data_IF_909707570042
#
_entry.id   IF_909707570042
#
_cell.length_a   1.000
_cell.length_b   1.000
_cell.length_c   1.000
_cell.angle_alpha   90.00
_cell.angle_beta   90.00
_cell.angle_gamma   90.00
#
_symmetry.space_group_name_H-M   'P 1'
#
loop_
_entity.id
_entity.type
_entity.pdbx_description
1 polymer ?
#
# COMPACT_ATOMS: atom_id res chain seq x y z
N UNK A 1 54.33 -15.21 -61.33
CA UNK A 1 55.06 -14.27 -60.05
C UNK A 1 53.85 -13.72 -59.49
N UNK A 2 53.95 -14.55 -58.05
CA UNK A 2 52.95 -13.81 -57.16
C UNK A 2 52.78 -12.91 -56.29
N UNK A 3 51.76 -11.81 -56.31
CA UNK A 3 51.86 -10.55 -55.72
C UNK A 3 50.54 -10.58 -54.78
N UNK A 4 50.79 -10.71 -53.23
CA UNK A 4 49.75 -11.06 -52.24
C UNK A 4 49.63 -9.45 -51.98
N UNK A 5 48.29 -9.24 -51.98
CA UNK A 5 47.45 -8.02 -51.22
C UNK A 5 47.58 -8.06 -49.77
N UNK A 6 48.62 -7.35 -49.10
CA UNK A 6 48.40 -7.18 -47.63
C UNK A 6 47.03 -6.45 -47.27
N UNK A 7 46.44 -7.62 -46.35
CA UNK A 7 45.40 -7.17 -45.31
C UNK A 7 45.95 -6.07 -44.41
N UNK A 8 46.12 -5.05 -44.56
CA UNK A 8 46.45 -4.16 -43.63
C UNK A 8 45.08 -4.14 -42.23
N UNK A 9 45.36 -5.16 -41.51
CA UNK A 9 44.61 -4.55 -40.00
C UNK A 9 45.22 -3.42 -39.66
N UNK A 10 44.37 -2.24 -39.58
CA UNK A 10 45.08 -1.15 -38.73
C UNK A 10 44.21 -1.54 -37.37
N UNK A 11 45.71 -1.92 -36.68
CA UNK A 11 45.41 -1.56 -35.08
C UNK A 11 45.26 -0.39 -34.67
N UNK A 12 44.28 -0.22 -33.73
CA UNK A 12 43.76 0.88 -33.41
C UNK A 12 44.97 1.86 -32.91
N UNK A 13 45.18 2.73 -33.11
CA UNK A 13 46.03 3.97 -32.68
C UNK A 13 46.11 4.26 -31.06
N UNK A 14 47.06 3.99 -30.46
CA UNK A 14 47.24 4.27 -29.00
C UNK A 14 46.19 5.93 -28.18
N UNK A 15 46.53 6.77 -29.13
CA UNK A 15 45.80 7.55 -29.05
C UNK A 15 44.03 7.37 -28.76
N UNK A 16 43.34 6.85 -29.80
CA UNK A 16 42.14 6.24 -30.11
C UNK A 16 41.56 5.59 -28.42
N UNK A 17 42.35 4.61 -27.80
CA UNK A 17 42.07 3.71 -26.95
C UNK A 17 42.09 4.97 -25.26
N UNK A 18 43.04 5.85 -25.16
CA UNK A 18 43.32 6.35 -24.44
C UNK A 18 41.75 7.16 -24.50
N UNK A 19 41.21 8.11 -25.92
CA UNK A 19 40.34 8.93 -25.66
C UNK A 19 38.93 8.00 -25.05
N UNK A 20 38.60 6.32 -25.60
CA UNK A 20 37.16 5.93 -25.47
C UNK A 20 37.85 5.52 -23.73
N UNK A 21 38.79 5.27 -23.24
CA UNK A 21 38.87 5.06 -21.80
C UNK A 21 38.43 6.55 -20.99
N UNK A 22 39.05 7.63 -20.94
CA UNK A 22 38.69 9.30 -21.00
C UNK A 22 36.91 9.60 -21.33
N UNK A 23 36.31 8.90 -22.41
CA UNK A 23 35.26 9.31 -22.65
C UNK A 23 34.38 8.15 -21.79
N UNK A 24 34.72 6.97 -21.54
CA UNK A 24 33.99 5.80 -20.79
C UNK A 24 34.14 6.20 -19.00
N UNK A 25 35.17 7.00 -18.95
CA UNK A 25 35.16 7.44 -16.82
C UNK A 25 34.24 8.55 -16.92
N UNK A 26 34.21 9.30 -17.94
CA UNK A 26 33.57 10.19 -17.70
C UNK A 26 31.96 10.23 -17.92
N UNK A 27 31.89 9.06 -18.89
CA UNK A 27 30.20 8.82 -18.58
C UNK A 27 29.71 8.42 -17.23
N UNK A 28 30.69 7.59 -16.88
CA UNK A 28 30.73 6.40 -15.17
C UNK A 28 30.53 7.69 -14.59
N UNK A 29 31.38 8.28 -14.58
CA UNK A 29 31.52 9.68 -13.24
C UNK A 29 29.93 10.68 -13.67
N UNK A 30 29.45 10.82 -14.64
CA UNK A 30 28.66 11.79 -15.08
C UNK A 30 27.38 10.84 -14.31
N UNK A 31 27.23 9.47 -14.44
CA UNK A 31 26.04 8.71 -13.96
C UNK A 31 25.79 8.34 -12.58
N UNK A 32 27.19 8.66 -12.22
CA UNK A 32 27.24 8.17 -10.93
C UNK A 32 26.89 9.56 -10.15
N UNK A 33 27.33 10.72 -10.55
CA UNK A 33 27.00 11.87 -9.76
C UNK A 33 25.55 12.57 -10.43
N UNK A 34 24.79 11.87 -11.14
CA UNK A 34 22.92 11.98 -11.48
C UNK A 34 22.91 10.88 -10.18
N UNK A 35 23.32 9.57 -9.98
CA UNK A 35 22.45 8.97 -9.09
C UNK A 35 23.11 9.33 -7.70
N UNK A 36 23.78 10.04 -7.83
CA UNK A 36 23.84 10.43 -6.33
C UNK A 36 22.77 11.63 -6.39
N UNK A 37 22.49 12.65 -6.86
CA UNK A 37 21.89 13.99 -6.86
C UNK A 37 20.54 12.87 -6.76
N UNK A 38 20.28 11.87 -6.78
CA UNK A 38 18.62 11.11 -7.18
C UNK A 38 18.42 11.12 -5.52
N UNK A 39 19.88 10.81 -5.01
CA UNK A 39 19.38 10.07 -3.35
C UNK A 39 19.35 11.55 -2.56
N UNK A 40 19.39 13.11 -2.93
CA UNK A 40 19.17 14.10 -1.98
C UNK A 40 17.99 14.30 -1.95
N UNK A 41 17.77 15.06 -0.80
CA UNK A 41 16.19 15.69 -0.77
C UNK A 41 15.70 16.82 -1.64
N UNK A 42 16.46 17.65 -1.75
CA UNK A 42 15.86 18.26 -3.32
C UNK A 42 15.40 17.60 -4.37
N UNK A 43 15.96 16.44 -4.49
CA UNK A 43 15.10 15.57 -5.82
C UNK A 43 13.93 14.95 -5.77
N UNK A 44 13.96 14.16 -4.20
CA UNK A 44 12.80 13.73 -3.69
C UNK A 44 11.55 14.80 -3.51
N UNK A 45 11.94 16.12 -3.08
CA UNK A 45 10.61 16.76 -3.37
C UNK A 45 10.44 17.43 -4.80
N UNK A 46 11.13 17.36 -5.57
CA UNK A 46 10.57 17.61 -7.43
C UNK A 46 9.99 16.69 -7.91
N UNK A 47 10.73 15.12 -7.48
CA UNK A 47 9.83 14.29 -7.82
C UNK A 47 8.46 13.90 -7.12
N UNK A 48 8.47 14.10 -6.20
CA UNK A 48 6.71 14.19 -5.14
C UNK A 48 5.70 15.20 -5.92
N UNK A 49 6.32 16.30 -5.89
CA UNK A 49 5.81 17.50 -6.69
C UNK A 49 5.09 16.87 -8.03
N UNK A 50 6.36 16.32 -8.97
CA UNK A 50 6.05 15.66 -10.33
C UNK A 50 5.14 14.94 -10.58
N UNK A 51 5.00 14.17 -8.98
CA UNK A 51 4.41 13.38 -9.14
C UNK A 51 2.82 13.33 -8.91
N UNK A 52 2.83 14.25 -7.99
CA UNK A 52 1.53 15.04 -7.30
C UNK A 52 0.64 15.55 -9.06
N UNK A 53 1.65 16.47 -9.41
CA UNK A 53 1.01 17.29 -10.62
C UNK A 53 0.25 16.11 -11.52
N UNK A 54 1.21 15.54 -12.13
CA UNK A 54 0.83 14.36 -13.13
C UNK A 54 -0.29 13.29 -12.82
N UNK A 55 -0.41 12.88 -11.21
CA UNK A 55 -1.79 12.21 -10.63
C UNK A 55 -2.76 12.86 -10.76
N UNK A 56 -2.62 14.67 -10.45
CA UNK A 56 -3.92 14.91 -10.49
C UNK A 56 -4.81 15.62 -11.82
N UNK A 57 -3.73 15.53 -12.40
CA UNK A 57 -4.21 15.49 -13.90
C UNK A 57 -4.35 14.61 -15.24
N UNK A 58 -3.70 13.36 -14.54
CA UNK A 58 -3.81 12.01 -14.97
C UNK A 58 -5.73 11.20 -14.51
N UNK A 59 -5.16 11.50 -13.43
CA UNK A 59 -6.74 11.29 -12.35
C UNK A 59 -7.91 11.61 -12.79
N UNK A 60 -8.68 11.58 -13.77
CA UNK A 60 -10.28 11.74 -13.96
C UNK A 60 -10.90 11.53 -12.73
N UNK A 61 -11.47 12.18 -11.74
CA UNK A 61 -12.30 11.75 -10.42
C UNK A 61 -13.31 11.15 -11.02
N UNK A 62 -13.39 9.74 -11.61
CA UNK A 62 -14.50 8.89 -11.67
C UNK A 62 -13.87 7.52 -12.13
N UNK A 63 -14.25 6.80 -10.95
CA UNK A 63 -13.89 5.05 -10.84
C UNK A 63 -15.52 5.20 -11.59
N UNK A 64 -15.38 3.99 -12.71
CA UNK A 64 -16.31 3.20 -13.25
C UNK A 64 -16.74 1.89 -11.91
N UNK A 65 -15.69 1.50 -11.17
CA UNK A 65 -16.09 0.50 -10.27
C UNK A 65 -16.99 1.18 -9.13
N UNK A 66 -17.85 -0.03 -8.53
CA UNK A 66 -19.20 0.25 -7.38
C UNK A 66 -18.49 0.68 -6.23
N UNK A 67 -17.16 1.49 -5.57
CA UNK A 67 -16.98 1.09 -4.84
C UNK A 67 -17.38 2.60 -3.69
N UNK A 68 -18.02 2.17 -2.20
CA UNK A 68 -18.77 3.02 -1.65
C UNK A 68 -17.39 2.91 -0.44
N UNK A 69 -17.48 4.31 -0.10
CA UNK A 69 -16.75 4.50 1.14
C UNK A 69 -17.33 5.24 2.23
N UNK A 70 -17.55 4.65 3.40
CA UNK A 70 -18.36 5.17 4.47
C UNK A 70 -17.52 4.81 5.64
N UNK A 71 -17.26 6.91 5.51
CA UNK A 71 -16.25 7.35 6.56
C UNK A 71 -16.66 7.55 8.10
N UNK A 72 -15.93 7.31 9.15
CA UNK A 72 -16.32 7.88 10.62
C UNK A 72 -15.76 9.15 10.27
N UNK A 73 -16.85 10.10 10.37
CA UNK A 73 -16.11 11.26 10.85
C UNK A 73 -16.83 12.19 11.98
N UNK A 74 -16.46 13.52 11.96
CA UNK A 74 -17.26 14.48 13.31
C UNK A 74 -19.04 14.39 13.09
N UNK A 75 -19.44 14.43 11.80
CA UNK A 75 -20.96 14.39 11.05
C UNK A 75 -21.15 12.66 12.04
N UNK A 76 -21.10 11.56 11.66
CA UNK A 76 -20.72 10.53 12.45
C UNK A 76 -21.02 10.44 13.77
N UNK A 77 -20.05 11.07 14.52
CA UNK A 77 -20.20 10.82 15.90
C UNK A 77 -21.62 11.65 16.65
N UNK A 78 -21.62 13.01 15.41
CA UNK A 78 -22.98 13.86 16.38
C UNK A 78 -24.35 13.21 15.83
N UNK A 79 -24.42 12.58 14.83
CA UNK A 79 -25.74 12.08 14.69
C UNK A 79 -25.61 10.83 15.67
N UNK A 80 -24.94 9.63 15.91
CA UNK A 80 -25.19 8.69 16.79
C UNK A 80 -24.79 9.11 18.42
N UNK A 81 -24.62 10.10 18.27
CA UNK A 81 -24.07 10.47 19.96
C UNK A 81 -23.38 9.24 20.66
N UNK A 82 -22.78 8.45 20.04
CA UNK A 82 -21.78 7.30 21.22
C UNK A 82 -20.03 7.88 20.54
N UNK A 83 -19.80 6.80 22.22
CA UNK A 83 -17.91 7.43 22.45
C UNK A 83 -17.16 6.26 21.25
N UNK A 84 -15.90 6.65 21.23
CA UNK A 84 -15.33 5.80 20.24
C UNK A 84 -14.53 4.81 21.50
N UNK A 85 -14.60 3.16 21.07
CA UNK A 85 -14.97 2.34 19.79
C UNK A 85 -15.92 2.53 20.22
N UNK A 86 -16.92 2.27 18.94
CA UNK A 86 -18.62 1.51 18.82
C UNK A 86 -18.55 0.71 19.41
N UNK A 87 -19.85 0.26 19.68
CA UNK A 87 -20.08 -1.11 20.20
C UNK A 87 -20.14 -2.11 18.84
N UNK A 88 -19.95 -3.16 18.72
CA UNK A 88 -19.30 -4.56 18.18
C UNK A 88 -20.60 -4.99 17.26
N UNK A 89 -22.53 -4.61 18.16
CA UNK A 89 -23.72 -4.64 17.88
C UNK A 89 -24.00 -3.54 16.77
N UNK A 90 -23.16 -2.42 16.79
CA UNK A 90 -23.46 -1.51 15.72
C UNK A 90 -22.62 -1.80 14.74
N UNK A 91 -21.58 -2.07 14.21
CA UNK A 91 -21.22 -2.84 13.24
C UNK A 91 -21.58 -3.87 13.02
N UNK A 92 -22.10 -5.07 13.58
CA UNK A 92 -22.68 -5.80 13.36
C UNK A 92 -24.31 -5.42 12.18
N UNK A 93 -25.22 -4.59 12.67
CA UNK A 93 -25.89 -3.92 12.07
C UNK A 93 -25.77 -3.45 10.76
N UNK A 94 -24.62 -2.66 10.46
CA UNK A 94 -23.96 -1.92 9.29
C UNK A 94 -24.01 -3.22 8.66
N UNK A 95 -23.06 -3.94 8.63
CA UNK A 95 -23.01 -5.63 7.70
C UNK A 95 -24.14 -6.27 7.15
N UNK A 96 -25.44 -6.30 8.17
CA UNK A 96 -26.20 -6.73 7.18
C UNK A 96 -27.58 -5.91 6.52
N UNK A 97 -27.28 -4.57 6.76
CA UNK A 97 -27.94 -3.37 6.35
C UNK A 97 -27.12 -3.59 5.02
N UNK A 98 -25.23 -3.54 4.56
CA UNK A 98 -24.81 -3.41 3.35
C UNK A 98 -25.09 -4.32 2.91
N UNK A 99 -25.61 -5.42 3.30
CA UNK A 99 -25.48 -6.72 2.76
C UNK A 99 -27.20 -6.76 2.14
N UNK A 100 -28.34 -6.09 2.95
CA UNK A 100 -29.29 -5.87 2.22
C UNK A 100 -29.29 -4.95 1.33
N UNK A 101 -28.79 -3.88 1.15
CA UNK A 101 -28.50 -3.17 0.18
C UNK A 101 -27.72 -3.64 -1.33
N UNK A 102 -27.15 -5.16 -1.07
CA UNK A 102 -26.55 -5.81 -2.23
C UNK A 102 -25.21 -5.84 -2.46
N UNK A 103 -23.74 -5.09 -1.37
CA UNK A 103 -22.24 -4.97 -1.39
C UNK A 103 -22.37 -6.72 -1.51
N UNK A 104 -21.28 -6.72 -2.18
CA UNK A 104 -20.82 -8.30 -3.21
C UNK A 104 -19.34 -8.60 -1.75
N UNK A 105 -18.80 -7.51 -1.50
CA UNK A 105 -18.16 -7.60 0.23
C UNK A 105 -18.02 -6.17 0.45
N UNK A 106 -17.32 -6.65 1.48
CA UNK A 106 -17.48 -5.59 2.82
C UNK A 106 -16.17 -5.27 3.37
N UNK A 107 -15.58 -4.53 3.61
CA UNK A 107 -14.14 -4.15 4.27
C UNK A 107 -14.22 -3.10 5.61
N UNK A 108 -14.04 -3.59 6.82
CA UNK A 108 -13.69 -2.64 7.98
C UNK A 108 -12.42 -2.15 8.11
N UNK A 109 -12.08 -1.04 8.01
CA UNK A 109 -11.05 -0.51 8.52
C UNK A 109 -11.00 -0.09 9.82
N UNK A 110 -11.31 -1.27 10.84
CA UNK A 110 -11.21 -1.15 12.52
C UNK A 110 -10.63 -2.34 12.68
N UNK A 111 -9.36 -1.83 13.23
CA UNK A 111 -8.64 -3.21 13.89
C UNK A 111 -9.15 -4.19 15.17
N UNK A 112 -9.77 -5.10 14.58
CA UNK A 112 -10.78 -5.52 16.24
C UNK A 112 -9.70 -7.13 17.12
N UNK A 113 -8.94 -6.60 17.56
CA UNK A 113 -7.50 -7.10 17.76
C UNK A 113 -8.39 -7.50 19.38
N UNK A 114 -8.42 -6.64 20.39
CA UNK A 114 -8.94 -6.80 21.37
C UNK A 114 -10.53 -7.20 21.77
N UNK A 115 -10.44 -8.27 22.50
CA UNK A 115 -11.71 -9.19 23.40
C UNK A 115 -12.95 -7.63 24.21
N UNK A 116 -14.25 -7.60 23.29
CA UNK A 116 -14.81 -6.70 24.26
C UNK A 116 -15.62 -7.25 24.97
N UNK A 117 -17.35 -7.25 25.49
CA UNK A 117 -18.28 -8.16 25.92
C UNK A 117 -18.17 -9.42 25.07
N UNK A 118 -18.85 -10.64 25.51
CA UNK A 118 -19.14 -11.75 24.98
C UNK A 118 -20.15 -11.56 23.92
N UNK A 119 -21.17 -10.67 24.40
CA UNK A 119 -22.68 -10.37 23.71
C UNK A 119 -22.39 -9.44 22.48
N UNK A 120 -21.48 -8.59 22.49
CA UNK A 120 -20.87 -7.96 21.37
C UNK A 120 -19.88 -8.55 20.21
N UNK A 121 -18.88 -9.11 21.04
CA UNK A 121 -18.12 -9.96 19.81
C UNK A 121 -19.36 -11.45 19.23
N UNK A 122 -19.88 -11.50 20.08
CA UNK A 122 -20.96 -12.73 19.08
C UNK A 122 -21.52 -12.40 18.35
N UNK A 123 -22.23 -10.94 18.64
CA UNK A 123 -23.30 -10.32 17.71
C UNK A 123 -22.22 -9.82 15.95
N UNK A 124 -20.88 -9.07 16.12
CA UNK A 124 -20.19 -9.33 15.43
C UNK A 124 -19.85 -10.28 14.44
N UNK A 125 -19.61 -11.29 15.38
CA UNK A 125 -19.45 -12.65 14.65
C UNK A 125 -19.94 -13.50 13.91
N UNK A 126 -21.44 -13.20 14.20
CA UNK A 126 -22.62 -13.72 13.48
C UNK A 126 -23.34 -12.67 12.11
N UNK A 127 -22.71 -11.89 12.58
CA UNK A 127 -23.18 -10.75 11.43
C UNK A 127 -21.93 -10.95 10.01
N UNK A 128 -20.50 -11.36 10.58
CA UNK A 128 -19.56 -11.35 9.53
C UNK A 128 -20.17 -12.92 8.71
N UNK A 129 -20.79 -13.96 9.68
CA UNK A 129 -20.79 -15.23 8.81
C UNK A 129 -22.21 -15.24 8.37
N UNK A 130 -23.01 -14.42 8.60
CA UNK A 130 -24.24 -14.00 8.01
C UNK A 130 -24.27 -12.83 6.63
N UNK A 131 -23.20 -12.16 6.04
CA UNK A 131 -22.90 -10.61 4.91
C UNK A 131 -22.20 -11.31 4.33
N UNK A 132 -21.39 -12.51 4.12
CA UNK A 132 -20.66 -12.56 2.83
C UNK A 132 -19.29 -11.95 3.08
N UNK A 133 -18.44 -11.90 1.78
CA UNK A 133 -17.04 -11.97 1.82
C UNK A 133 -16.76 -10.72 3.00
N UNK A 134 -16.37 -10.70 4.17
CA UNK A 134 -15.91 -9.41 5.09
C UNK A 134 -14.60 -9.33 5.25
N UNK A 135 -14.06 -8.40 4.99
CA UNK A 135 -12.12 -8.20 5.14
C UNK A 135 -12.11 -7.24 6.53
N UNK A 136 -11.35 -7.70 7.81
CA UNK A 136 -11.14 -6.69 8.72
C UNK A 136 -9.82 -6.20 8.55
N UNK A 137 -9.34 -5.02 8.86
CA UNK A 137 -8.61 -4.55 9.18
C UNK A 137 -7.62 -5.44 10.07
N UNK A 138 -6.20 -5.54 9.84
CA UNK A 138 -5.30 -5.58 10.44
C UNK A 138 -4.04 -4.88 10.43
N UNK A 139 -3.40 -4.75 10.99
CA UNK A 139 -2.24 -3.85 11.55
C UNK A 139 -0.64 -4.03 11.88
N UNK A 140 0.46 -3.41 11.84
CA UNK A 140 1.79 -3.81 11.88
C UNK A 140 2.44 -2.80 12.56
N UNK A 141 2.65 -3.43 13.87
CA UNK A 141 3.13 -2.52 15.25
C UNK A 141 4.93 -2.92 15.33
N UNK A 142 5.45 -1.54 15.70
CA UNK A 142 6.59 -1.58 15.97
C UNK A 142 6.63 -1.68 17.42
N UNK A 143 7.44 -2.62 18.09
CA UNK A 143 7.73 -2.62 19.33
C UNK A 143 9.37 -2.76 19.62
N UNK A 144 9.40 -1.24 20.35
CA UNK A 144 10.98 -0.66 20.41
C UNK A 144 11.02 -1.16 21.82
N UNK A 145 12.23 -2.33 22.09
CA UNK A 145 12.75 -2.50 23.27
C UNK A 145 14.31 -2.20 23.42
N UNK A 146 14.42 -2.23 24.39
CA UNK A 146 15.99 -1.85 25.12
C UNK A 146 16.87 -2.53 24.08
N UNK A 147 16.59 -3.81 23.78
CA UNK A 147 17.66 -4.68 22.76
C UNK A 147 17.19 -5.27 21.52
N UNK A 148 15.96 -4.70 20.77
CA UNK A 148 15.62 -4.94 19.97
C UNK A 148 14.18 -4.10 19.42
N UNK A 149 14.41 -3.88 17.73
CA UNK A 149 12.74 -3.70 17.41
C UNK A 149 12.23 -4.62 16.98
N UNK A 150 10.56 -5.58 17.52
CA UNK A 150 9.97 -5.90 16.75
C UNK A 150 8.88 -5.69 16.18
N UNK A 151 8.20 -6.14 15.23
CA UNK A 151 7.30 -6.12 14.11
C UNK A 151 6.46 -6.96 14.33
N UNK A 152 5.30 -6.67 15.20
CA UNK A 152 4.08 -7.91 15.39
C UNK A 152 3.10 -7.49 14.50
N UNK A 153 2.05 -8.64 13.81
CA UNK A 153 1.13 -8.60 13.13
C UNK A 153 -0.25 -8.74 14.07
N UNK A 154 -0.66 -7.46 13.80
CA UNK A 154 -2.19 -7.23 15.16
C UNK A 154 -3.41 -7.79 14.08
N UNK A 155 -3.97 -9.07 14.22
CA UNK A 155 -4.91 -9.29 13.91
C UNK A 155 -6.23 -9.21 14.55
N UNK A 156 -7.37 -8.87 13.87
CA UNK A 156 -8.66 -9.37 14.50
C UNK A 156 -8.38 -10.29 14.84
N UNK A 157 -9.27 -10.71 15.95
CA UNK A 157 -9.28 -11.33 17.10
C UNK A 157 -9.74 -12.84 16.09
N UNK A 158 -9.48 -13.95 16.64
CA UNK A 158 -9.54 -15.57 16.03
C UNK A 158 -11.11 -15.85 15.46
N UNK A 159 -11.98 -15.55 17.07
CA UNK A 159 -13.27 -15.83 16.29
C UNK A 159 -14.15 -15.24 15.37
N UNK A 160 -13.14 -13.90 14.65
CA UNK A 160 -14.14 -13.28 13.92
C UNK A 160 -13.52 -14.27 12.08
N UNK A 161 -12.18 -14.30 12.33
CA UNK A 161 -11.45 -15.27 11.19
C UNK A 161 -12.33 -16.61 11.10
N UNK A 162 -12.46 -16.93 12.59
CA UNK A 162 -13.58 -18.51 12.20
C UNK A 162 -14.77 -18.14 11.37
N UNK A 163 -15.67 -17.02 12.21
CA UNK A 163 -16.71 -16.63 10.94
C UNK A 163 -16.87 -16.62 9.75
N UNK A 164 -15.34 -16.37 9.36
CA UNK A 164 -15.50 -16.27 7.93
C UNK A 164 -14.77 -14.53 7.22
N UNK A 165 -14.24 -14.24 7.99
CA UNK A 165 -13.87 -12.82 7.66
C UNK A 165 -12.12 -13.10 7.24
N UNK A 166 -11.83 -12.52 6.52
CA UNK A 166 -10.34 -12.29 6.06
C UNK A 166 -9.54 -11.24 6.64
N UNK A 167 -8.60 -11.56 7.23
CA UNK A 167 -7.68 -10.42 7.62
C UNK A 167 -6.63 -9.77 6.62
N UNK A 168 -6.82 -8.11 6.41
CA UNK A 168 -6.18 -7.28 5.89
C UNK A 168 -5.11 -6.40 6.47
N UNK A 169 -4.07 -6.16 5.69
CA UNK A 169 -2.96 -5.25 6.26
C UNK A 169 -3.35 -3.71 5.63
N UNK A 170 -4.38 -2.93 6.75
CA UNK A 170 -4.15 -1.44 6.35
C UNK A 170 -3.00 -0.39 6.53
N UNK A 171 -2.18 -0.87 6.82
CA UNK A 171 -1.13 -0.26 7.19
C UNK A 171 -0.56 0.57 5.95
N UNK A 172 -0.21 1.77 5.59
CA UNK A 172 0.44 2.72 4.99
C UNK A 172 1.53 3.43 5.30
N UNK A 173 2.60 3.21 4.42
CA UNK A 173 3.61 3.75 4.45
C UNK A 173 3.93 5.29 4.20
N UNK A 174 3.68 6.34 4.46
CA UNK A 174 3.94 7.57 4.13
C UNK A 174 5.34 7.93 3.39
N UNK A 175 5.33 8.71 2.33
CA UNK A 175 6.71 9.32 2.05
C UNK A 175 7.47 10.15 3.00
N UNK A 176 8.44 10.79 2.64
CA UNK A 176 9.43 11.37 3.71
C UNK A 176 8.56 12.86 3.68
N UNK A 177 7.41 13.67 3.26
CA UNK A 177 6.61 14.26 3.09
C UNK A 177 5.19 13.96 3.92
N UNK A 178 5.15 13.03 4.49
CA UNK A 178 3.98 12.05 5.42
C UNK A 178 2.90 12.46 4.23
N UNK A 179 2.82 12.14 2.81
CA UNK A 179 1.85 11.98 2.11
C UNK A 179 1.90 10.07 1.32
N UNK A 180 1.11 9.73 1.57
CA UNK A 180 0.78 8.14 0.74
C UNK A 180 0.26 8.39 -0.80
N UNK A 181 1.51 8.33 -1.56
CA UNK A 181 1.14 8.45 -3.09
C UNK A 181 1.63 6.46 -3.24
N UNK A 182 1.70 5.96 -2.94
CA UNK A 182 1.75 4.42 -3.13
C UNK A 182 1.15 3.46 -2.15
N UNK A 183 0.29 2.86 -2.71
CA UNK A 183 -0.09 1.75 -2.30
C UNK A 183 0.43 0.01 -1.83
N UNK A 184 0.41 -0.37 -0.47
CA UNK A 184 1.28 -1.58 -0.20
C UNK A 184 0.86 -2.81 -1.32
N UNK A 185 1.91 -3.20 -2.34
CA UNK A 185 1.84 -4.09 -3.55
C UNK A 185 1.72 -5.87 -2.50
N UNK A 186 1.40 -5.56 -1.22
CA UNK A 186 1.76 -7.19 -0.31
C UNK A 186 0.36 -7.75 -0.83
N UNK A 187 0.27 -9.00 -0.94
CA UNK A 187 -0.68 -9.77 -0.92
C UNK A 187 -1.58 -10.20 0.31
N UNK A 188 -1.22 -9.69 1.08
CA UNK A 188 -1.99 -9.18 2.84
C UNK A 188 -2.23 -7.60 2.98
N UNK A 189 -2.05 -6.74 2.36
CA UNK A 189 -2.77 -5.71 1.90
C UNK A 189 -3.98 -5.50 1.76
N UNK A 190 -4.83 -5.13 2.82
CA UNK A 190 -6.52 -4.84 2.87
C UNK A 190 -7.34 -4.21 1.86
N UNK A 191 -6.36 -3.44 1.18
CA UNK A 191 -7.62 -3.32 -0.22
C UNK A 191 -7.29 -4.39 -1.32
N UNK A 192 -6.48 -5.06 -1.56
CA UNK A 192 -6.37 -5.69 -2.49
C UNK A 192 -7.14 -7.08 -1.76
N UNK A 193 -6.78 -7.17 -0.86
CA UNK A 193 -7.79 -8.57 -0.30
C UNK A 193 -9.16 -8.40 -0.56
N UNK A 194 -9.84 -7.02 0.00
CA UNK A 194 -11.56 -7.13 -0.36
C UNK A 194 -11.61 -6.78 -1.97
N UNK A 195 -10.64 -6.66 -2.40
CA UNK A 195 -10.78 -6.57 -4.08
C UNK A 195 -10.66 -8.22 -4.38
N UNK A 196 -10.25 -9.04 -4.17
CA UNK A 196 -10.16 -10.05 -4.71
C UNK A 196 -11.30 -10.67 -3.95
N UNK A 197 -11.88 -10.52 -2.98
CA UNK A 197 -13.10 -11.19 -2.54
C UNK A 197 -14.26 -10.51 -2.83
N UNK A 198 -14.16 -9.55 -3.78
CA UNK A 198 -15.31 -9.23 -4.33
C UNK A 198 -15.43 -9.54 -5.80
N UNK A 199 -14.13 -9.93 -6.46
CA UNK A 199 -14.38 -10.13 -7.49
C UNK A 199 -14.74 -11.95 -7.71
#
# INVERSE_FOLDING_TARGET
MFWMRGTGSKAPRPLARRQQLVSLVACALALLLVGSATLTRPWHALEFKTFDVLTALAARHRTTLPVVILAIDEPTFQELQQPWPFPRSLHAQLLRRLKEDGAVAVGLDVVFADPSSEAEDAALARAIADTGPVVLASTREKIDSANAALWLDVLPLQRFLDAGADAGDAGVEPDDDFVVRRTPVAPENFALRLAQRAA
#
